data_IF_475550488998
#
_entry.id   IF_475550488998
#
_cell.length_a   1.000
_cell.length_b   1.000
_cell.length_c   1.000
_cell.angle_alpha   90.00
_cell.angle_beta   90.00
_cell.angle_gamma   90.00
#
_symmetry.space_group_name_H-M   'P 1'
#
loop_
_entity.id
_entity.type
_entity.pdbx_description
1 polymer ?
#
# COMPACT_ATOMS: atom_id res chain seq x y z
N UNK A 1 -5.21 6.53 -14.99
CA UNK A 1 -5.94 6.52 -13.87
C UNK A 1 -5.51 5.57 -12.90
N UNK A 2 -4.36 5.78 -12.21
CA UNK A 2 -3.82 5.36 -11.14
C UNK A 2 -4.57 5.53 -9.63
N UNK A 3 -5.21 4.80 -8.79
CA UNK A 3 -5.09 5.13 -7.41
C UNK A 3 -3.72 4.85 -6.49
N UNK A 4 -3.62 5.79 -6.08
CA UNK A 4 -2.33 5.83 -4.67
C UNK A 4 -2.86 6.25 -3.96
N UNK A 5 -2.57 5.55 -2.84
CA UNK A 5 -3.01 5.94 -1.16
C UNK A 5 -1.59 5.89 -0.36
N UNK A 6 -2.02 7.17 0.37
CA UNK A 6 -0.77 7.20 1.13
C UNK A 6 -1.18 6.96 2.61
N UNK A 7 -0.31 6.83 3.16
CA UNK A 7 -0.45 6.83 4.87
C UNK A 7 0.36 7.70 5.48
N UNK A 8 -0.39 8.35 6.83
CA UNK A 8 0.25 9.08 7.68
C UNK A 8 0.18 8.23 8.95
N UNK A 9 1.27 8.44 9.59
CA UNK A 9 1.54 8.18 10.99
C UNK A 9 1.71 9.51 11.49
N UNK A 10 1.37 10.02 12.80
CA UNK A 10 2.05 11.13 14.18
C UNK A 10 2.02 10.38 15.35
N UNK A 11 3.32 10.80 16.28
CA UNK A 11 3.11 9.85 17.26
C UNK A 11 3.16 10.67 18.54
N UNK A 12 3.40 9.84 19.74
CA UNK A 12 4.06 10.12 20.88
C UNK A 12 3.90 10.98 21.90
N UNK A 13 3.07 10.91 23.20
CA UNK A 13 3.97 11.04 24.78
C UNK A 13 3.20 10.61 25.85
N UNK A 14 3.81 9.58 26.67
CA UNK A 14 5.08 9.60 27.71
C UNK A 14 4.02 9.53 28.92
N UNK A 15 4.51 8.40 29.72
CA UNK A 15 4.74 8.37 30.98
C UNK A 15 3.44 8.70 32.51
N UNK A 16 3.49 7.23 32.86
CA UNK A 16 3.63 7.30 34.71
C UNK A 16 2.20 8.01 35.66
N UNK A 17 1.68 6.66 36.27
CA UNK A 17 1.52 6.28 37.60
C UNK A 17 0.69 5.22 37.62
N UNK A 18 1.69 4.29 38.96
CA UNK A 18 0.96 3.18 39.77
C UNK A 18 0.08 3.39 40.66
N UNK A 19 -1.32 2.57 40.80
CA UNK A 19 -1.49 1.70 41.76
C UNK A 19 -2.27 2.51 42.66
N UNK A 20 -3.94 2.59 42.16
CA UNK A 20 -4.68 2.14 43.38
C UNK A 20 -5.64 0.93 42.41
N UNK A 21 -5.74 0.08 43.01
CA UNK A 21 -5.92 -0.89 41.72
C UNK A 21 -7.39 -1.77 42.48
N UNK A 22 -7.95 -2.13 40.92
CA UNK A 22 -9.32 -2.74 40.91
C UNK A 22 -10.58 -3.01 41.62
N UNK A 23 -11.28 -1.67 41.87
CA UNK A 23 -12.59 -1.53 41.81
C UNK A 23 -13.55 -0.26 41.81
N UNK A 24 -12.32 0.90 41.77
CA UNK A 24 -12.95 2.07 41.29
C UNK A 24 -12.71 2.26 39.64
N UNK A 25 -11.87 1.64 39.02
CA UNK A 25 -11.71 1.51 37.87
C UNK A 25 -12.79 0.67 37.17
N UNK A 26 -13.35 -0.15 37.01
CA UNK A 26 -14.02 -0.61 36.23
C UNK A 26 -15.94 0.03 36.57
N UNK A 27 -16.14 0.55 37.44
CA UNK A 27 -17.10 1.75 37.16
C UNK A 27 -16.94 2.95 36.53
N UNK A 28 -15.37 3.58 36.48
CA UNK A 28 -15.23 4.64 36.00
C UNK A 28 -14.93 4.37 34.47
N UNK A 29 -14.29 3.08 34.05
CA UNK A 29 -14.12 2.53 32.71
C UNK A 29 -15.72 2.58 32.19
N UNK A 30 -16.70 1.98 33.05
CA UNK A 30 -18.05 1.70 31.82
C UNK A 30 -18.99 3.35 31.72
N UNK A 31 -18.32 4.07 32.59
CA UNK A 31 -18.33 5.83 32.98
C UNK A 31 -18.01 6.44 31.78
N UNK A 32 -16.98 6.02 31.54
CA UNK A 32 -15.64 6.38 30.69
C UNK A 32 -15.91 5.73 29.05
N UNK A 33 -16.04 4.51 28.95
CA UNK A 33 -16.81 4.15 27.62
C UNK A 33 -18.30 4.71 27.26
N UNK A 34 -18.90 4.68 28.25
CA UNK A 34 -20.50 5.39 27.58
C UNK A 34 -20.09 7.02 27.38
N UNK A 35 -19.18 7.66 27.92
CA UNK A 35 -18.61 9.23 28.11
C UNK A 35 -17.86 9.18 26.35
N UNK A 36 -16.71 7.81 25.93
CA UNK A 36 -16.60 7.46 24.56
C UNK A 36 -17.49 7.58 23.86
N UNK A 37 -18.29 7.04 23.98
CA UNK A 37 -19.52 6.62 23.10
C UNK A 37 -20.18 7.88 22.70
N UNK A 38 -20.16 8.41 23.94
CA UNK A 38 -21.26 9.85 23.59
C UNK A 38 -20.34 11.16 22.95
N UNK A 39 -19.50 11.51 23.35
CA UNK A 39 -18.78 12.42 23.24
C UNK A 39 -17.19 12.33 22.12
N UNK A 40 -17.68 11.46 21.19
CA UNK A 40 -17.05 12.25 19.99
C UNK A 40 -18.17 13.00 19.37
N UNK A 41 -17.97 14.11 19.13
CA UNK A 41 -18.11 15.04 18.46
C UNK A 41 -18.30 14.59 17.01
N UNK A 42 -19.90 14.41 16.34
CA UNK A 42 -20.27 13.83 15.07
C UNK A 42 -20.33 14.79 14.06
N UNK A 43 -18.81 14.64 13.62
CA UNK A 43 -18.57 14.98 12.48
C UNK A 43 -18.62 14.02 11.46
N UNK A 44 -20.34 14.54 10.37
CA UNK A 44 -20.47 13.62 9.75
C UNK A 44 -19.18 13.31 8.91
N UNK A 45 -19.05 12.22 8.98
CA UNK A 45 -17.85 11.68 7.70
C UNK A 45 -16.97 10.19 8.55
N UNK A 46 -17.58 9.02 8.29
CA UNK A 46 -16.34 8.31 7.86
C UNK A 46 -17.09 6.53 7.89
N UNK A 47 -18.50 6.22 7.89
CA UNK A 47 -18.89 4.95 8.24
C UNK A 47 -19.06 4.42 6.73
N UNK A 48 -18.28 5.06 5.55
CA UNK A 48 -18.63 3.89 4.08
C UNK A 48 -17.71 4.40 3.45
N UNK A 49 -16.03 3.97 3.95
CA UNK A 49 -14.61 4.38 3.50
C UNK A 49 -13.87 3.20 3.55
N UNK A 50 -14.11 2.17 2.32
CA UNK A 50 -12.99 0.98 2.32
C UNK A 50 -11.27 1.29 2.59
N UNK A 51 -10.74 1.23 3.63
CA UNK A 51 -9.50 1.75 3.78
C UNK A 51 -8.44 0.20 3.96
N UNK A 52 -7.33 0.45 3.74
CA UNK A 52 -6.52 -0.57 3.97
C UNK A 52 -5.21 -0.07 4.53
N UNK A 53 -4.95 -1.30 5.72
CA UNK A 53 -4.22 -1.00 6.82
C UNK A 53 -2.46 -0.90 6.64
N UNK A 54 -1.39 -0.41 6.94
CA UNK A 54 -0.49 -0.87 7.25
C UNK A 54 0.24 -1.74 8.06
N UNK A 55 0.14 -3.11 8.12
CA UNK A 55 -0.12 -3.59 8.99
C UNK A 55 1.26 -4.29 8.99
N UNK A 56 1.77 -5.20 10.24
CA UNK A 56 3.62 -5.84 10.22
C UNK A 56 3.04 -7.18 9.55
N UNK A 57 4.03 -8.06 9.11
CA UNK A 57 3.73 -9.27 8.46
C UNK A 57 3.43 -10.19 9.43
N UNK A 58 3.49 -10.22 10.86
CA UNK A 58 2.49 -11.16 11.89
C UNK A 58 1.30 -11.27 11.79
N UNK A 59 0.69 -10.19 11.68
CA UNK A 59 -0.67 -9.55 11.83
C UNK A 59 -1.58 -10.19 10.79
N UNK A 60 -0.40 -9.81 9.36
CA UNK A 60 -1.45 -10.03 7.90
C UNK A 60 -1.30 -11.65 7.58
N UNK A 61 -0.23 -12.22 8.08
CA UNK A 61 -0.52 -14.02 8.80
C UNK A 61 -1.48 -14.28 9.38
N UNK A 62 -1.51 -13.64 10.33
CA UNK A 62 -2.54 -13.89 11.30
C UNK A 62 -4.44 -14.27 10.60
N UNK A 63 -4.30 -12.37 9.94
CA UNK A 63 -5.35 -12.75 8.78
C UNK A 63 -5.89 -13.58 7.87
N UNK A 64 -4.68 -14.25 7.37
CA UNK A 64 -4.87 -14.96 6.18
C UNK A 64 -5.22 -16.63 6.97
N UNK A 65 -4.46 -16.67 8.18
CA UNK A 65 -4.52 -18.10 9.11
C UNK A 65 -6.62 -18.12 8.98
N UNK A 66 -6.62 -16.79 9.21
CA UNK A 66 -8.34 -16.99 10.22
C UNK A 66 -9.38 -16.86 8.77
N UNK A 67 -8.74 -15.79 7.54
CA UNK A 67 -9.34 -16.52 6.61
C UNK A 67 -9.55 -17.70 5.87
N UNK A 68 -8.15 -18.84 5.96
CA UNK A 68 -8.37 -19.81 5.76
C UNK A 68 -9.16 -20.95 6.77
N UNK A 69 -8.94 -20.52 7.96
CA UNK A 69 -10.11 -21.46 8.37
C UNK A 69 -11.43 -21.22 8.44
N UNK A 70 -12.09 -19.79 8.21
CA UNK A 70 -13.30 -19.78 7.89
C UNK A 70 -13.34 -20.13 7.04
N UNK A 71 -12.64 -20.13 6.24
CA UNK A 71 -13.49 -21.16 4.64
C UNK A 71 -13.08 -22.41 4.69
N UNK A 72 -12.19 -23.45 5.66
CA UNK A 72 -12.24 -24.68 5.86
C UNK A 72 -13.62 -25.17 6.50
N UNK A 73 -13.50 -24.31 7.60
CA UNK A 73 -15.18 -24.47 8.60
C UNK A 73 -16.50 -24.33 7.43
N UNK A 74 -16.44 -23.71 6.51
CA UNK A 74 -17.72 -24.03 5.98
C UNK A 74 -17.86 -24.45 4.76
N UNK A 75 -16.80 -25.65 4.22
CA UNK A 75 -16.33 -26.41 3.54
C UNK A 75 -17.03 -27.56 4.35
N UNK A 76 -16.56 -27.91 5.45
CA UNK A 76 -16.93 -28.90 6.60
C UNK A 76 -18.07 -28.93 7.02
N UNK A 77 -19.40 -27.85 6.84
CA UNK A 77 -20.52 -27.56 7.21
C UNK A 77 -21.57 -28.95 6.89
N UNK A 78 -22.54 -28.99 7.58
CA UNK A 78 -23.82 -29.68 6.71
C UNK A 78 -24.57 -29.56 6.08
N UNK A 79 -24.49 -28.18 5.80
CA UNK A 79 -24.56 -27.63 4.01
C UNK A 79 -24.13 -26.10 4.06
N UNK A 80 -22.52 -26.90 3.08
CA UNK A 80 -21.88 -26.48 2.75
C UNK A 80 -22.08 -25.00 1.58
N UNK A 81 -22.66 -23.88 2.37
CA UNK A 81 -22.86 -22.63 0.95
C UNK A 81 -21.46 -22.40 0.62
N UNK A 82 -21.10 -23.20 -0.29
CA UNK A 82 -19.83 -22.92 -1.38
C UNK A 82 -19.95 -21.28 -1.85
N UNK A 83 -18.82 -20.80 -1.09
CA UNK A 83 -18.48 -19.70 -0.60
C UNK A 83 -18.38 -18.59 -1.75
N UNK A 84 -19.34 -17.66 -1.20
CA UNK A 84 -19.45 -16.46 -1.87
C UNK A 84 -18.23 -15.35 -1.36
N UNK A 85 -17.09 -15.18 -2.18
CA UNK A 85 -16.09 -13.88 -1.51
C UNK A 85 -16.75 -12.51 -1.71
N UNK A 86 -16.97 -11.94 -0.99
CA UNK A 86 -17.43 -10.76 -0.92
C UNK A 86 -16.01 -9.38 -0.95
N UNK A 87 -16.20 -9.00 -2.63
CA UNK A 87 -14.43 -8.40 -2.60
C UNK A 87 -15.38 -6.76 -3.16
N UNK A 88 -14.88 -5.57 -2.98
CA UNK A 88 -14.95 -4.67 -3.31
C UNK A 88 -15.32 -4.41 -5.03
N UNK A 89 -16.40 -3.45 -5.13
CA UNK A 89 -16.32 -3.60 -6.79
C UNK A 89 -15.65 -2.28 -7.08
N UNK A 90 -14.86 -2.63 -8.16
CA UNK A 90 -13.90 -1.68 -8.86
C UNK A 90 -14.25 -0.61 -10.15
N UNK A 91 -15.87 -0.48 -10.08
CA UNK A 91 -16.29 0.24 -11.01
C UNK A 91 -15.89 1.83 -10.84
N UNK A 92 -16.06 2.98 -11.73
CA UNK A 92 -15.92 4.04 -11.17
C UNK A 92 -17.39 4.62 -11.01
N UNK A 93 -18.50 3.85 -10.87
CA UNK A 93 -19.33 4.28 -10.19
C UNK A 93 -19.18 3.73 -8.80
N UNK A 94 -18.55 3.25 -8.29
CA UNK A 94 -17.98 3.25 -7.03
C UNK A 94 -17.12 3.99 -6.06
N UNK A 95 -15.81 4.79 -7.34
CA UNK A 95 -15.26 5.64 -7.28
C UNK A 95 -15.74 6.88 -6.42
N UNK A 96 -15.31 7.69 -5.30
CA UNK A 96 -15.88 8.49 -4.78
C UNK A 96 -14.96 10.02 -4.92
N UNK A 97 -15.28 11.08 -5.06
CA UNK A 97 -14.04 12.38 -4.58
C UNK A 97 -14.29 12.84 -3.59
N UNK A 98 -13.53 12.78 -2.42
CA UNK A 98 -13.79 13.89 -1.26
C UNK A 98 -12.69 14.87 -1.29
N UNK A 99 -13.35 16.11 -1.23
CA UNK A 99 -12.72 17.25 -1.15
C UNK A 99 -12.10 17.79 0.58
N UNK A 100 -11.03 17.55 1.15
CA UNK A 100 -10.95 18.29 2.54
C UNK A 100 -11.21 19.16 3.20
N UNK A 101 -12.31 20.00 3.47
CA UNK A 101 -12.58 21.15 3.88
C UNK A 101 -11.64 22.04 4.25
N UNK A 102 -10.70 21.35 5.22
CA UNK A 102 -9.32 21.77 5.54
C UNK A 102 -7.99 21.81 5.37
N UNK A 103 -7.32 21.18 4.04
CA UNK A 103 -6.54 20.36 3.78
C UNK A 103 -6.20 20.72 1.94
N UNK A 104 -7.22 21.23 1.25
CA UNK A 104 -7.62 21.62 0.17
C UNK A 104 -7.01 20.38 -0.93
N UNK A 105 -7.10 19.43 -0.24
CA UNK A 105 -6.29 17.83 -0.94
C UNK A 105 -7.80 17.06 -1.22
N UNK A 106 -7.20 16.69 -2.51
CA UNK A 106 -8.76 15.79 -2.79
C UNK A 106 -8.10 14.19 -2.60
N UNK A 107 -8.46 13.45 -2.76
CA UNK A 107 -8.92 11.93 -2.16
C UNK A 107 -9.98 11.19 -3.17
N UNK A 108 -9.44 10.39 -3.63
CA UNK A 108 -10.56 9.53 -4.37
C UNK A 108 -10.49 7.83 -3.48
N UNK A 109 -11.83 7.67 -2.95
CA UNK A 109 -11.91 6.12 -1.89
C UNK A 109 -12.81 5.57 -3.25
N UNK A 110 -13.10 4.62 -2.73
CA UNK A 110 -14.03 3.37 -2.75
C UNK A 110 -15.07 3.21 -1.93
N UNK A 111 -16.25 3.44 -2.82
CA UNK A 111 -17.21 3.41 -1.45
C UNK A 111 -18.02 1.62 -1.24
N UNK A 112 -18.37 1.71 -0.55
CA UNK A 112 -18.79 0.42 0.05
C UNK A 112 -19.27 -0.44 -1.04
N UNK A 113 -19.45 -0.59 -1.96
CA UNK A 113 -20.24 -1.61 -3.02
C UNK A 113 -19.46 -3.07 -3.26
N UNK A 114 -19.93 -3.95 -3.27
CA UNK A 114 -19.39 -5.15 -2.76
C UNK A 114 -19.66 -5.81 -4.33
N UNK A 115 -18.77 -6.49 -5.27
CA UNK A 115 -19.04 -7.47 -6.32
C UNK A 115 -18.90 -8.96 -5.21
N UNK A 116 -19.89 -9.94 -5.63
CA UNK A 116 -19.28 -11.36 -5.00
C UNK A 116 -18.78 -12.28 -6.37
N UNK A 117 -17.57 -12.91 -5.70
CA UNK A 117 -16.79 -14.21 -6.41
C UNK A 117 -17.54 -14.92 -5.86
N UNK A 118 -18.40 -16.10 -6.40
CA UNK A 118 -18.93 -17.59 -6.58
C UNK A 118 -17.90 -18.39 -7.44
N UNK A 119 -18.03 -19.88 -6.50
CA UNK A 119 -16.91 -20.53 -7.63
C UNK A 119 -17.92 -21.46 -8.33
N UNK A 120 -18.86 -21.39 -7.64
CA UNK A 120 -20.29 -21.80 -8.79
C UNK A 120 -20.61 -20.85 -10.52
N UNK A 121 -20.17 -20.35 -10.64
CA UNK A 121 -20.78 -19.28 -11.48
C UNK A 121 -19.06 -19.67 -12.70
N UNK A 122 -19.14 -19.91 -14.03
CA UNK A 122 -18.74 -20.90 -14.65
C UNK A 122 -17.27 -19.77 -15.42
N UNK A 123 -17.74 -18.38 -15.30
CA UNK A 123 -16.62 -17.38 -15.08
C UNK A 123 -16.00 -16.96 -14.18
N UNK A 124 -16.74 -17.08 -12.70
CA UNK A 124 -15.78 -16.75 -12.06
C UNK A 124 -14.62 -17.87 -10.92
N UNK A 125 -15.53 -19.16 -11.07
CA UNK A 125 -14.38 -19.91 -10.23
C UNK A 125 -12.99 -19.76 -10.68
N UNK A 126 -12.22 -19.60 -11.53
CA UNK A 126 -10.96 -19.50 -12.07
C UNK A 126 -10.77 -17.73 -11.21
N UNK A 127 -11.12 -17.04 -11.08
CA UNK A 127 -10.91 -15.81 -10.35
C UNK A 127 -11.27 -15.95 -8.55
N UNK A 128 -11.67 -17.01 -8.23
CA UNK A 128 -11.76 -17.11 -6.82
C UNK A 128 -10.86 -18.23 -6.48
N UNK A 129 -10.81 -18.90 -7.02
CA UNK A 129 -9.25 -20.07 -6.70
C UNK A 129 -7.91 -18.91 -7.09
N UNK A 130 -7.90 -18.19 -7.66
CA UNK A 130 -6.83 -17.41 -7.84
C UNK A 130 -6.62 -16.27 -6.64
N UNK A 131 -7.61 -15.68 -5.95
CA UNK A 131 -7.62 -15.38 -4.39
C UNK A 131 -6.79 -15.99 -3.50
N UNK A 132 -7.63 -17.26 -3.40
CA UNK A 132 -6.26 -18.34 -2.44
C UNK A 132 -5.27 -18.85 -2.60
N UNK A 133 -4.74 -18.91 -4.12
CA UNK A 133 -3.52 -19.00 -4.43
C UNK A 133 -2.44 -17.90 -4.53
N UNK A 134 -2.80 -16.82 -4.71
CA UNK A 134 -2.07 -15.33 -4.23
C UNK A 134 -2.06 -15.37 -2.51
N UNK A 135 -2.45 -15.84 -1.91
CA UNK A 135 -3.13 -15.39 -0.75
C UNK A 135 -1.66 -16.36 -0.50
N UNK A 136 -1.95 -17.59 -0.48
CA UNK A 136 -0.97 -18.84 -0.43
C UNK A 136 0.75 -18.49 -0.36
N UNK A 137 0.61 -17.84 -1.90
CA UNK A 137 1.96 -17.22 -2.61
C UNK A 137 2.73 -16.14 -1.58
N UNK A 138 1.51 -15.35 -1.30
CA UNK A 138 2.04 -13.90 0.31
C UNK A 138 2.40 -14.83 1.34
N UNK A 139 1.16 -15.68 1.62
CA UNK A 139 2.12 -16.34 3.38
C UNK A 139 3.39 -17.00 2.91
N UNK A 140 3.61 -17.41 1.99
CA UNK A 140 5.12 -17.68 1.76
C UNK A 140 6.21 -17.00 1.93
N UNK A 141 5.62 -15.38 1.02
CA UNK A 141 6.97 -14.41 0.87
C UNK A 141 7.19 -13.86 2.50
N UNK A 142 5.75 -14.06 3.21
CA UNK A 142 6.43 -13.21 4.53
C UNK A 142 6.58 -14.07 5.40
N UNK A 143 6.80 -15.78 5.42
CA UNK A 143 7.35 -16.53 6.28
C UNK A 143 8.65 -17.14 6.12
N UNK A 144 8.83 -16.12 4.42
CA UNK A 144 10.47 -16.40 4.38
C UNK A 144 11.10 -14.29 4.64
N UNK A 145 10.62 -14.11 5.62
CA UNK A 145 10.77 -12.56 5.91
C UNK A 145 11.21 -11.54 4.49
N UNK A 146 10.89 -11.92 3.21
CA UNK A 146 11.48 -11.71 1.81
C UNK A 146 10.46 -10.72 1.45
N UNK A 147 10.74 -9.65 0.47
CA UNK A 147 9.61 -9.13 -0.39
C UNK A 147 9.97 -9.30 -1.58
N UNK A 148 8.91 -9.22 -2.53
CA UNK A 148 8.57 -9.15 -4.16
C UNK A 148 8.40 -8.14 -4.77
N UNK A 149 8.44 -7.68 -6.09
CA UNK A 149 7.85 -6.81 -6.83
C UNK A 149 6.66 -7.60 -7.53
N UNK A 150 5.80 -6.55 -8.02
CA UNK A 150 4.65 -7.46 -8.67
C UNK A 150 4.80 -8.01 -10.13
N UNK A 151 5.98 -7.88 -10.51
CA UNK A 151 6.76 -8.40 -11.78
C UNK A 151 7.40 -9.98 -11.15
N UNK A 152 7.86 -9.79 -10.03
CA UNK A 152 8.50 -11.06 -9.70
C UNK A 152 7.75 -12.11 -9.10
N UNK A 153 6.28 -11.11 -8.58
CA UNK A 153 4.78 -12.15 -7.82
C UNK A 153 4.35 -12.93 -9.36
N UNK A 154 4.79 -12.25 -10.33
CA UNK A 154 3.42 -12.56 -11.61
C UNK A 154 4.45 -13.72 -12.10
N UNK A 155 5.36 -13.38 -12.31
CA UNK A 155 6.30 -14.61 -12.76
C UNK A 155 6.20 -16.10 -11.92
N UNK A 156 6.61 -15.53 -10.60
CA UNK A 156 6.63 -17.27 -9.22
C UNK A 156 5.23 -17.82 -9.66
N UNK A 157 4.03 -17.09 -9.75
CA UNK A 157 3.00 -17.92 -9.82
C UNK A 157 2.53 -18.22 -11.14
N UNK A 158 3.32 -17.86 -12.39
CA UNK A 158 3.29 -18.43 -13.89
C UNK A 158 4.06 -19.70 -14.11
N UNK A 159 5.01 -19.59 -13.37
CA UNK A 159 5.61 -20.96 -13.04
C UNK A 159 4.97 -22.10 -12.63
N UNK A 160 4.04 -21.41 -11.09
CA UNK A 160 3.89 -22.68 -10.27
C UNK A 160 2.45 -23.09 -10.88
N UNK A 161 1.61 -21.92 -11.48
CA UNK A 161 0.15 -22.13 -11.64
C UNK A 161 0.03 -20.95 -13.15
N UNK A 162 0.68 -21.89 -14.24
CA UNK A 162 0.05 -20.95 -15.44
C UNK A 162 -1.05 -20.52 -16.41
N UNK A 163 -2.11 -21.98 -15.91
CA UNK A 163 -3.40 -22.07 -16.31
C UNK A 163 -4.32 -21.04 -15.31
N UNK A 164 -3.68 -20.34 -14.25
CA UNK A 164 -4.57 -19.28 -13.26
C UNK A 164 -3.88 -17.93 -13.77
N UNK A 165 -2.70 -17.90 -14.08
CA UNK A 165 -2.49 -16.79 -14.27
C UNK A 165 -1.23 -16.67 -15.41
N UNK A 166 -2.16 -16.34 -17.01
CA UNK A 166 -1.84 -16.31 -18.16
C UNK A 166 -1.36 -14.78 -18.10
N UNK A 167 -1.59 -13.74 -17.59
CA UNK A 167 -1.99 -12.25 -17.58
C UNK A 167 -1.32 -11.68 -16.43
N UNK A 168 -0.25 -10.77 -16.52
CA UNK A 168 0.11 -10.04 -15.08
C UNK A 168 -1.19 -8.86 -14.91
N UNK A 169 -2.38 -8.61 -15.63
CA UNK A 169 -3.78 -8.15 -15.48
C UNK A 169 -4.28 -9.13 -14.32
N UNK A 170 -4.57 -10.51 -14.25
CA UNK A 170 -4.89 -11.29 -13.52
C UNK A 170 -4.42 -11.08 -12.12
N UNK A 171 -3.02 -11.37 -12.12
CA UNK A 171 -2.40 -11.05 -10.97
C UNK A 171 -2.36 -9.64 -10.23
N UNK A 172 -2.77 -8.50 -11.12
CA UNK A 172 -2.51 -7.27 -10.33
C UNK A 172 -4.44 -7.17 -9.43
N UNK A 173 -5.38 -7.64 -10.09
CA UNK A 173 -6.42 -7.78 -10.16
C UNK A 173 -6.49 -8.64 -8.37
N UNK A 174 -5.80 -9.85 -8.44
CA UNK A 174 -5.64 -10.62 -7.46
C UNK A 174 -5.48 -10.05 -5.91
N UNK A 175 -4.35 -9.27 -6.19
CA UNK A 175 -4.14 -8.74 -5.35
C UNK A 175 -4.53 -7.77 -4.88
N UNK A 176 -5.33 -6.87 -5.91
CA UNK A 176 -6.04 -5.68 -5.10
C UNK A 176 -7.43 -6.47 -4.57
N UNK A 177 -8.03 -7.68 -4.94
CA UNK A 177 -8.98 -8.43 -4.15
C UNK A 177 -8.19 -9.01 -2.86
N UNK A 178 -7.58 -9.10 -3.00
CA UNK A 178 -6.81 -9.45 -0.87
C UNK A 178 -6.69 -8.58 -0.61
N UNK A 179 -6.38 -7.14 -0.55
CA UNK A 179 -5.86 -5.58 -0.27
C UNK A 179 -7.50 -5.53 0.32
N UNK A 180 -8.68 -5.55 -0.67
CA UNK A 180 -9.91 -5.74 -0.11
C UNK A 180 -9.90 -6.73 1.11
N UNK A 181 -10.27 -7.77 0.97
CA UNK A 181 -10.20 -8.99 1.92
C UNK A 181 -9.76 -9.19 3.20
N UNK A 182 -8.61 -8.63 3.02
CA UNK A 182 -8.17 -8.71 4.14
C UNK A 182 -7.68 -7.26 5.08
N UNK A 183 -8.21 -6.21 4.17
CA UNK A 183 -7.82 -5.14 4.99
C UNK A 183 -6.88 -4.41 4.78
N UNK A 184 -5.75 -5.00 4.28
CA UNK A 184 -3.98 -4.28 4.18
C UNK A 184 -3.84 -3.88 3.02
N UNK A 185 -2.49 -3.31 3.24
CA UNK A 185 -2.07 -2.20 2.06
C UNK A 185 -1.17 -3.50 1.31
N UNK A 186 -0.74 -3.31 -0.01
CA UNK A 186 -0.02 -3.90 -0.62
C UNK A 186 1.42 -4.67 -0.24
N UNK A 187 1.91 -3.23 0.30
CA UNK A 187 3.16 -3.09 1.08
C UNK A 187 3.30 -4.37 2.08
N UNK A 188 1.86 -4.46 2.90
CA UNK A 188 1.60 -5.26 4.31
C UNK A 188 2.00 -6.81 3.86
N UNK A 189 1.06 -7.12 2.43
CA UNK A 189 1.43 -8.23 2.21
C UNK A 189 3.23 -8.82 1.25
N UNK A 190 3.73 -8.15 1.52
CA UNK A 190 5.35 -8.43 1.41
C UNK A 190 5.58 -8.01 -0.35
N UNK A 191 4.53 -7.42 -1.07
CA UNK A 191 5.03 -6.69 -2.20
C UNK A 191 5.15 -5.29 -2.34
N UNK A 192 6.52 -5.34 -3.35
CA UNK A 192 7.05 -3.87 -3.09
C UNK A 192 6.45 -3.23 -4.29
N UNK A 193 6.70 -1.86 -4.69
CA UNK A 193 6.56 -1.24 -5.41
C UNK A 193 7.76 -1.43 -6.52
N UNK A 194 7.93 -1.27 -7.97
CA UNK A 194 9.20 -1.11 -8.34
C UNK A 194 9.80 -0.19 -8.31
N UNK A 195 11.13 -0.20 -8.54
CA UNK A 195 11.74 0.76 -8.24
C UNK A 195 12.60 1.56 -9.93
N UNK A 196 11.67 1.49 -10.85
CA UNK A 196 12.13 2.41 -12.08
C UNK A 196 12.72 3.89 -11.64
N UNK A 197 12.23 4.46 -10.72
CA UNK A 197 12.21 6.07 -10.68
C UNK A 197 13.70 6.61 -10.43
N UNK A 198 14.50 7.53 -11.14
CA UNK A 198 15.60 8.09 -10.80
C UNK A 198 15.10 9.35 -10.17
N UNK A 199 16.16 9.59 -9.67
CA UNK A 199 16.54 10.98 -9.17
C UNK A 199 17.93 11.73 -9.35
N UNK A 200 17.93 13.17 -9.92
CA UNK A 200 19.05 13.49 -9.69
C UNK A 200 19.41 14.84 -9.66
N UNK A 201 20.57 15.72 -9.07
CA UNK A 201 20.28 16.89 -8.94
C UNK A 201 20.73 17.61 -7.21
N UNK A 202 19.76 18.45 -6.85
CA UNK A 202 19.96 19.22 -5.72
C UNK A 202 19.84 18.57 -4.71
N UNK A 203 19.78 17.32 -4.38
CA UNK A 203 19.32 16.21 -2.83
C UNK A 203 20.16 15.49 -2.54
N UNK A 204 20.12 15.52 -1.03
CA UNK A 204 21.03 14.52 -0.49
C UNK A 204 20.04 13.80 0.06
N UNK A 205 19.87 12.40 -0.10
CA UNK A 205 19.24 11.33 0.68
C UNK A 205 19.89 10.62 1.64
N UNK A 206 19.79 10.25 2.83
CA UNK A 206 20.19 9.52 3.56
C UNK A 206 19.10 8.50 4.14
N UNK A 207 19.43 7.53 3.96
CA UNK A 207 18.92 5.73 4.46
C UNK A 207 19.54 5.69 5.70
N UNK A 208 18.65 5.40 6.93
CA UNK A 208 19.14 4.95 8.57
C UNK A 208 20.03 4.31 8.38
N UNK A 209 21.32 4.23 8.81
CA UNK A 209 22.18 3.33 8.71
C UNK A 209 22.85 3.20 8.16
N UNK A 210 22.77 4.25 6.75
CA UNK A 210 23.85 4.02 5.45
C UNK A 210 24.42 5.75 5.55
N UNK A 211 25.12 5.46 4.86
CA UNK A 211 26.43 6.99 4.36
C UNK A 211 25.00 7.97 3.54
N UNK A 212 24.95 9.13 3.50
CA UNK A 212 24.33 9.78 2.83
C UNK A 212 24.77 9.86 1.44
N UNK A 213 23.99 10.31 0.56
CA UNK A 213 23.95 9.94 -0.95
C UNK A 213 23.52 11.27 -1.54
N UNK A 214 24.37 11.75 -2.15
CA UNK A 214 24.32 12.84 -3.04
C UNK A 214 23.65 12.50 -4.25
N UNK A 215 22.76 12.83 -4.55
CA UNK A 215 21.91 13.15 -6.16
C UNK A 215 22.48 13.79 -6.83
N UNK A 216 23.26 14.91 -6.89
CA UNK A 216 23.88 15.91 -7.88
C UNK A 216 25.34 15.31 -8.34
N UNK A 217 26.08 14.11 -7.97
CA UNK A 217 27.06 13.47 -8.49
C UNK A 217 26.81 12.14 -8.66
N UNK A 218 25.57 11.80 -8.86
CA UNK A 218 25.04 10.65 -9.54
C UNK A 218 25.59 10.32 -10.76
N UNK A 219 25.79 11.43 -11.68
CA UNK A 219 26.02 11.31 -13.05
C UNK A 219 24.53 10.95 -13.59
N UNK A 220 25.08 10.74 -15.15
CA UNK A 220 23.65 10.72 -15.66
C UNK A 220 22.73 9.27 -15.68
N UNK A 221 22.73 8.29 -14.82
CA UNK A 221 22.33 7.35 -14.46
C UNK A 221 21.17 7.86 -13.14
N UNK A 222 21.67 9.04 -12.46
CA UNK A 222 20.58 9.39 -11.46
C UNK A 222 20.97 8.43 -10.20
N UNK A 223 20.21 8.61 -8.84
CA UNK A 223 19.68 7.82 -8.10
C UNK A 223 18.43 7.20 -8.44
N UNK A 224 18.75 5.71 -7.81
CA UNK A 224 17.12 5.08 -8.30
C UNK A 224 16.82 4.87 -6.84
N UNK A 225 15.38 5.40 -7.20
CA UNK A 225 14.28 5.11 -6.20
C UNK A 225 13.91 3.95 -5.78
N UNK A 226 14.32 3.66 -4.27
CA UNK A 226 13.84 2.37 -3.60
C UNK A 226 12.26 2.09 -3.99
N UNK A 227 11.69 0.64 -3.99
CA UNK A 227 10.41 0.21 -4.11
C UNK A 227 9.94 0.16 -2.78
N UNK A 228 10.91 0.18 -1.41
CA UNK A 228 10.52 -0.27 -0.45
C UNK A 228 9.77 1.16 0.55
N UNK A 229 8.68 1.46 0.45
CA UNK A 229 7.53 2.93 1.06
C UNK A 229 8.37 3.02 2.12
N UNK A 230 7.97 1.98 2.95
CA UNK A 230 8.82 1.97 4.34
C UNK A 230 10.50 2.73 4.46
N UNK A 231 11.35 2.45 3.89
CA UNK A 231 12.78 2.96 3.63
C UNK A 231 12.66 4.41 3.27
N UNK A 232 11.49 4.82 2.10
CA UNK A 232 11.32 6.15 1.96
C UNK A 232 10.87 7.36 2.82
N UNK A 233 9.77 6.27 3.84
CA UNK A 233 9.19 7.07 4.58
C UNK A 233 9.99 7.78 5.51
N UNK A 234 11.57 6.48 5.71
CA UNK A 234 12.29 6.69 6.89
C UNK A 234 13.79 8.27 6.68
N UNK A 235 13.67 7.63 5.12
CA UNK A 235 14.98 8.94 4.28
C UNK A 235 14.48 10.16 4.53
N UNK A 236 15.53 10.82 5.41
CA UNK A 236 16.46 12.09 5.31
C UNK A 236 16.36 12.89 4.01
N UNK A 237 16.07 13.71 3.76
CA UNK A 237 16.24 14.44 2.39
C UNK A 237 16.69 15.79 3.15
N UNK A 238 17.87 16.24 2.40
CA UNK A 238 17.92 17.55 2.31
C UNK A 238 18.38 17.96 1.02
N UNK A 239 17.63 19.19 0.93
CA UNK A 239 17.63 19.60 -0.82
C UNK A 239 17.68 21.24 -0.73
N UNK A 240 18.81 21.80 -1.58
CA UNK A 240 18.95 23.41 -1.75
C UNK A 240 18.36 23.56 -3.04
N UNK A 241 17.63 22.84 -3.41
CA UNK A 241 17.00 22.87 -4.67
C UNK A 241 15.58 24.41 -4.24
N UNK A 242 14.84 24.67 -5.29
CA UNK A 242 13.78 25.67 -5.50
C UNK A 242 12.43 24.63 -6.60
N UNK A 243 13.07 23.51 -7.56
CA UNK A 243 12.23 23.56 -8.44
C UNK A 243 12.03 22.11 -8.02
N UNK A 244 11.34 21.41 -8.54
CA UNK A 244 11.21 19.84 -8.68
C UNK A 244 10.45 19.43 -10.18
N UNK A 245 11.38 18.90 -10.73
CA UNK A 245 11.14 19.23 -12.20
C UNK A 245 11.07 17.40 -12.81
N UNK A 246 9.95 17.40 -13.19
CA UNK A 246 9.37 15.66 -13.37
C UNK A 246 9.46 15.56 -15.30
N UNK A 247 10.58 15.00 -15.50
CA UNK A 247 10.87 14.22 -16.70
C UNK A 247 10.57 12.87 -17.40
N UNK A 248 9.54 13.08 -17.90
CA UNK A 248 9.11 11.83 -18.38
C UNK A 248 9.54 10.57 -19.01
N UNK A 249 10.27 11.14 -20.37
CA UNK A 249 11.43 10.65 -20.83
C UNK A 249 12.49 10.00 -20.45
N UNK A 250 12.64 9.20 -20.23
CA UNK A 250 14.00 8.69 -19.38
C UNK A 250 15.61 9.30 -20.74
N UNK A 251 15.52 8.86 -21.66
CA UNK A 251 16.63 9.53 -22.14
C UNK A 251 16.99 10.92 -22.17
N UNK A 252 15.70 11.81 -21.83
CA UNK A 252 15.94 13.38 -21.57
C UNK A 252 16.47 13.58 -20.22
N UNK A 253 15.76 12.78 -19.10
CA UNK A 253 16.75 12.96 -17.82
C UNK A 253 17.80 12.67 -18.11
N UNK A 254 18.23 11.82 -18.66
CA UNK A 254 20.04 11.53 -18.50
C UNK A 254 20.52 12.80 -19.47
N UNK A 255 20.11 13.21 -20.38
CA UNK A 255 20.69 14.22 -21.12
C UNK A 255 20.82 15.47 -20.05
N UNK A 256 19.84 15.54 -19.47
CA UNK A 256 19.36 17.30 -18.33
C UNK A 256 20.73 16.90 -17.27
N UNK A 257 20.52 15.91 -16.76
CA UNK A 257 21.93 15.06 -15.77
C UNK A 257 22.91 15.26 -16.36
N UNK A 258 22.99 14.76 -17.50
CA UNK A 258 24.89 14.90 -18.21
C UNK A 258 25.34 15.98 -17.90
N UNK A 259 24.11 17.51 -18.68
CA UNK A 259 24.43 19.09 -19.08
C UNK A 259 24.57 19.55 -17.10
N UNK A 260 24.44 18.73 -16.40
CA UNK A 260 23.99 19.30 -15.09
C UNK A 260 23.00 20.40 -14.59
N UNK A 261 22.09 20.49 -15.35
CA UNK A 261 21.21 21.37 -15.28
C UNK A 261 20.27 22.05 -14.21
N UNK A 262 20.70 20.80 -13.22
CA UNK A 262 20.34 21.21 -11.74
C UNK A 262 20.92 22.63 -11.19
N UNK A 263 22.53 22.42 -11.51
CA UNK A 263 23.55 23.55 -11.32
C UNK A 263 23.33 24.94 -12.00
N UNK A 264 22.64 25.41 -13.02
CA UNK A 264 22.28 26.39 -13.77
C UNK A 264 20.48 26.55 -13.52
N UNK A 265 19.84 25.66 -12.95
CA UNK A 265 18.40 25.91 -12.50
C UNK A 265 18.58 25.31 -11.12
N UNK A 266 18.73 25.78 -9.76
CA UNK A 266 18.45 25.29 -8.67
C UNK A 266 17.69 24.41 -8.46
N UNK A 267 17.51 22.78 -9.05
CA UNK A 267 16.23 21.94 -9.02
C UNK A 267 17.12 20.43 -9.17
N UNK A 268 15.96 19.61 -8.48
CA UNK A 268 15.93 18.37 -8.36
C UNK A 268 14.98 17.54 -9.85
N UNK A 269 15.52 17.13 -10.49
CA UNK A 269 15.24 16.46 -12.00
C UNK A 269 14.60 14.32 -10.97
N UNK A 270 13.09 14.43 -11.68
CA UNK A 270 12.62 13.19 -11.02
C UNK A 270 12.26 12.90 -12.80
N UNK A 271 12.47 11.18 -12.49
CA UNK A 271 11.61 10.61 -14.08
C UNK A 271 11.22 9.28 -13.36
N UNK A 272 10.36 8.45 -13.91
CA UNK A 272 9.90 7.36 -14.15
C UNK A 272 9.50 6.47 -14.70
N UNK A 273 10.57 7.29 -16.11
CA UNK A 273 10.56 6.00 -16.99
C UNK A 273 9.42 6.08 -17.76
N UNK A 274 8.59 7.02 -18.02
CA UNK A 274 6.98 6.60 -18.70
C UNK A 274 6.13 6.97 -17.44
N UNK A 275 5.25 5.76 -17.26
CA UNK A 275 4.00 5.99 -16.47
C UNK A 275 4.48 5.86 -15.27
N UNK A 276 4.73 6.21 -14.17
CA UNK A 276 4.82 6.30 -12.62
C UNK A 276 4.61 5.29 -11.93
N UNK A 277 5.90 4.78 -11.60
CA UNK A 277 5.40 3.42 -9.91
C UNK A 277 5.16 4.24 -8.78
N UNK A 278 4.19 3.68 -7.94
CA UNK A 278 4.29 3.94 -6.70
C UNK A 278 5.22 5.04 -6.21
N UNK A 279 6.41 4.34 -5.83
CA UNK A 279 7.67 5.14 -5.49
C UNK A 279 8.12 6.33 -5.77
N UNK A 280 8.14 6.33 -7.09
CA UNK A 280 8.51 7.54 -7.71
C UNK A 280 7.36 8.74 -7.35
N UNK A 281 5.96 8.09 -7.53
CA UNK A 281 5.12 9.23 -6.62
C UNK A 281 5.00 9.70 -5.73
N UNK A 282 5.20 8.72 -4.80
CA UNK A 282 5.54 9.00 -3.10
C UNK A 282 7.00 10.25 -3.21
N UNK A 283 8.24 9.89 -3.49
CA UNK A 283 8.77 10.78 -3.72
C UNK A 283 8.59 11.81 -4.48
N UNK A 284 7.93 12.43 -5.24
CA UNK A 284 7.83 13.78 -5.84
C UNK A 284 6.66 14.43 -4.83
N UNK A 285 6.03 13.87 -4.04
CA UNK A 285 5.17 14.39 -3.04
C UNK A 285 5.63 14.61 -1.78
#
# INVERSE_FOLDING_TARGET
>A
MSLCFDIKLSSTSVLRAKSNRNQNFEKSFHSLMEDLRNSTLKFFTDQELCYADIVPPTQVRARIEVSVLSFLKILNASNPAISDLPLIQRKLSNSRMNHGLLTELSYVFLSNSVSIRSLMRPNAGKAFVRVWKVMEMCYQILLKEKRVTQRELFYKLLCDSPHLFPSQKDVNRTIQDLVALLRCSRYSLGIMASSRGLIAGRLIMQEPGKEAVDCSVCGSSGHTVSGDLSLLDKLVLNADARYIIIVEKHAIFQRLAEDRFFSQIPSILITAKGYPDMATRYSAH
#
